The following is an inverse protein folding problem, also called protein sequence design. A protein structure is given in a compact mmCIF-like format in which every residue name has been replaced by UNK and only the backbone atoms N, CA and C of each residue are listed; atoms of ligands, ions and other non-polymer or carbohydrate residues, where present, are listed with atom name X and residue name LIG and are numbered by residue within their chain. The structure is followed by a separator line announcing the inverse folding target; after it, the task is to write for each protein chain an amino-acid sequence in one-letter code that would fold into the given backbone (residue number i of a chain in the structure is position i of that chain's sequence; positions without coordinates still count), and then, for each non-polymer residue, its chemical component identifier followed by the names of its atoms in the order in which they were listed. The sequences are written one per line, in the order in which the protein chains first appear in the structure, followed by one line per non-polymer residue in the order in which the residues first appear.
data_IF_860156217396
#
_entry.id   IF_860156217396
#
_cell.length_a   1.000
_cell.length_b   1.000
_cell.length_c   1.000
_cell.angle_alpha   90.00
_cell.angle_beta   90.00
_cell.angle_gamma   90.00
#
_symmetry.space_group_name_H-M   'P 1'
#
loop_
_entity.id
_entity.type
_entity.pdbx_description
1 polymer ?
#
# COMPACT_ATOMS: atom_id res chain seq x y z
N UNK A 1 39.54 -19.02 -74.95
CA UNK A 1 40.50 -20.75 -74.39
C UNK A 1 40.43 -20.21 -73.00
N UNK A 2 39.65 -21.35 -72.28
CA UNK A 2 39.46 -20.73 -71.09
C UNK A 2 39.69 -21.56 -69.86
N UNK A 3 40.58 -20.60 -69.03
CA UNK A 3 41.47 -21.09 -67.60
C UNK A 3 40.72 -20.97 -66.90
N UNK A 4 40.54 -22.38 -66.48
CA UNK A 4 39.67 -23.21 -65.12
C UNK A 4 40.14 -22.34 -63.86
N UNK A 5 39.84 -22.09 -63.32
CA UNK A 5 40.55 -21.75 -61.53
C UNK A 5 39.49 -22.62 -60.94
N UNK A 6 39.86 -23.26 -60.20
CA UNK A 6 39.27 -23.94 -58.78
C UNK A 6 39.49 -23.00 -57.51
N UNK A 7 38.24 -22.58 -57.29
CA UNK A 7 38.34 -22.04 -55.91
C UNK A 7 37.51 -22.48 -54.77
N UNK A 8 38.63 -22.94 -53.73
CA UNK A 8 38.38 -24.01 -52.50
C UNK A 8 36.85 -23.35 -51.89
N UNK A 9 36.12 -24.11 -51.07
CA UNK A 9 35.52 -23.94 -50.46
C UNK A 9 35.69 -23.96 -48.75
N UNK A 10 35.79 -22.55 -48.32
CA UNK A 10 36.25 -22.22 -46.84
C UNK A 10 34.61 -22.14 -46.05
N UNK A 11 34.48 -23.27 -45.54
CA UNK A 11 33.35 -23.41 -44.38
C UNK A 11 33.67 -22.50 -43.13
N UNK A 12 33.30 -21.13 -43.22
CA UNK A 12 32.66 -20.32 -42.53
C UNK A 12 31.53 -20.68 -41.02
N UNK A 13 32.82 -21.18 -40.06
CA UNK A 13 31.80 -21.92 -38.74
C UNK A 13 31.20 -20.49 -38.57
N UNK A 14 30.04 -20.14 -38.87
CA UNK A 14 28.93 -19.11 -37.71
C UNK A 14 28.94 -19.15 -36.50
N UNK A 15 30.05 -18.92 -35.64
CA UNK A 15 29.75 -19.10 -34.12
C UNK A 15 28.29 -18.08 -33.59
N UNK A 16 27.30 -18.50 -33.39
CA UNK A 16 26.67 -17.69 -32.84
C UNK A 16 26.69 -17.48 -31.40
N UNK A 17 27.13 -16.47 -31.12
CA UNK A 17 27.18 -16.07 -29.47
C UNK A 17 25.75 -16.54 -28.70
N UNK A 18 24.94 -17.21 -28.02
CA UNK A 18 23.77 -17.28 -27.19
C UNK A 18 23.63 -15.79 -26.54
N UNK A 19 22.97 -14.88 -27.54
CA UNK A 19 22.04 -13.56 -26.98
C UNK A 19 21.65 -14.20 -25.48
N UNK A 20 21.93 -13.12 -24.58
CA UNK A 20 21.90 -13.12 -23.02
C UNK A 20 20.14 -12.75 -23.21
N UNK A 21 19.23 -13.11 -23.40
CA UNK A 21 17.70 -12.68 -23.10
C UNK A 21 17.76 -12.36 -21.38
N UNK A 22 17.71 -10.79 -21.17
CA UNK A 22 17.70 -10.66 -19.76
C UNK A 22 16.20 -11.02 -19.69
N UNK A 23 15.48 -11.70 -18.66
CA UNK A 23 14.39 -12.29 -18.57
C UNK A 23 13.65 -11.47 -16.82
N UNK A 24 14.34 -10.64 -16.71
CA UNK A 24 14.59 -10.10 -15.47
C UNK A 24 13.62 -8.43 -15.55
N UNK A 25 12.99 -8.54 -15.69
CA UNK A 25 12.27 -7.30 -15.83
C UNK A 25 10.89 -7.28 -15.18
N UNK A 26 10.85 -7.77 -13.79
CA UNK A 26 10.35 -7.41 -12.58
C UNK A 26 10.39 -5.98 -12.39
N UNK A 27 9.76 -4.92 -12.34
CA UNK A 27 9.78 -3.41 -11.67
C UNK A 27 9.57 -3.90 -9.97
N UNK A 28 10.63 -3.47 -9.61
CA UNK A 28 10.91 -3.32 -8.11
C UNK A 28 10.04 -2.13 -7.92
N UNK A 29 8.92 -2.69 -7.55
CA UNK A 29 7.87 -1.50 -7.45
C UNK A 29 8.03 -0.71 -5.60
N UNK A 30 8.60 0.70 -6.19
CA UNK A 30 8.72 1.69 -4.81
C UNK A 30 7.65 2.17 -4.68
N UNK A 31 7.67 1.20 -3.16
CA UNK A 31 6.54 1.47 -2.04
C UNK A 31 6.09 2.27 -1.81
N UNK A 32 6.48 3.62 -2.02
CA UNK A 32 6.42 4.90 -1.57
C UNK A 32 4.96 5.34 -2.15
N UNK A 33 4.24 6.26 -1.31
CA UNK A 33 2.52 6.59 -1.36
C UNK A 33 2.98 8.06 -2.22
N UNK A 34 2.30 8.22 -3.53
CA UNK A 34 2.00 9.01 -4.27
C UNK A 34 1.60 10.46 -3.68
N UNK A 35 0.95 10.24 -2.03
CA UNK A 35 0.34 11.26 -1.44
C UNK A 35 0.69 10.77 0.32
N UNK A 36 1.72 11.83 0.29
CA UNK A 36 2.52 12.24 2.06
C UNK A 36 3.52 10.83 2.06
N UNK A 37 4.32 11.16 1.13
CA UNK A 37 6.03 10.24 1.87
C UNK A 37 5.98 9.98 3.41
N UNK A 38 5.44 10.85 4.10
CA UNK A 38 6.24 10.98 5.41
C UNK A 38 4.86 9.89 6.43
N UNK A 39 4.03 9.19 5.89
CA UNK A 39 3.17 8.95 6.45
C UNK A 39 3.25 7.74 7.56
N UNK A 40 2.95 7.53 8.90
CA UNK A 40 3.40 6.98 9.76
C UNK A 40 3.22 5.01 9.17
N UNK A 41 4.46 4.44 9.29
CA UNK A 41 4.34 3.06 9.09
C UNK A 41 3.43 2.40 9.91
N UNK A 42 2.76 1.51 9.58
CA UNK A 42 1.80 0.79 10.56
C UNK A 42 2.66 -0.15 11.90
N UNK A 43 2.32 0.07 13.01
CA UNK A 43 2.84 -0.64 14.09
C UNK A 43 3.13 -2.08 14.14
N UNK A 44 4.25 -1.98 14.53
CA UNK A 44 5.19 -3.53 14.69
C UNK A 44 4.20 -4.39 14.88
N UNK A 45 3.33 -4.53 16.14
CA UNK A 45 3.08 -5.32 16.42
C UNK A 45 1.33 -5.91 15.70
N UNK A 46 0.91 -4.98 14.97
CA UNK A 46 0.33 -4.95 13.85
C UNK A 46 0.30 -5.72 12.39
N UNK A 47 1.64 -5.73 12.41
CA UNK A 47 2.38 -6.65 11.25
C UNK A 47 2.46 -7.64 11.55
N UNK A 48 2.79 -8.01 13.26
CA UNK A 48 2.77 -9.50 13.74
C UNK A 48 2.00 -9.90 14.63
N UNK A 49 0.10 -9.77 14.05
CA UNK A 49 -0.52 -10.17 14.58
C UNK A 49 -0.99 -11.52 13.93
N UNK A 50 -0.91 -12.62 14.85
CA UNK A 50 -1.31 -14.61 14.47
C UNK A 50 -2.40 -13.94 13.26
N UNK A 51 -2.49 -14.89 12.40
CA UNK A 51 -3.32 -15.20 11.28
C UNK A 51 -4.58 -15.44 12.02
N UNK A 52 -5.15 -16.43 13.60
CA UNK A 52 -6.05 -16.14 13.58
C UNK A 52 -7.20 -14.71 14.23
N UNK A 53 -6.22 -13.90 14.50
CA UNK A 53 -6.30 -12.73 15.12
C UNK A 53 -6.58 -11.60 14.11
N UNK A 54 -6.23 -11.70 12.84
CA UNK A 54 -6.01 -10.81 11.29
C UNK A 54 -7.44 -10.16 11.53
N UNK A 55 -8.34 -10.50 12.18
CA UNK A 55 -9.83 -9.59 12.07
C UNK A 55 -9.44 -8.51 13.08
N UNK A 56 -8.64 -8.42 14.47
CA UNK A 56 -8.43 -7.13 15.14
C UNK A 56 -7.39 -6.18 14.39
N UNK A 57 -6.06 -6.92 13.53
CA UNK A 57 -5.68 -5.70 12.50
C UNK A 57 -7.07 -4.77 11.57
N UNK A 58 -7.62 -5.77 10.88
CA UNK A 58 -8.91 -4.88 10.36
C UNK A 58 -9.61 -4.16 11.05
N UNK A 59 -9.88 -4.05 12.13
CA UNK A 59 -10.43 -3.39 13.19
C UNK A 59 -9.67 -2.06 13.45
N UNK A 60 -8.13 -2.23 13.65
CA UNK A 60 -7.31 -0.53 13.63
C UNK A 60 -7.16 0.20 12.59
N UNK A 61 -7.15 -1.22 11.54
CA UNK A 61 -7.23 0.31 10.28
C UNK A 61 -8.46 0.56 10.01
N UNK A 62 -9.65 0.40 10.59
CA UNK A 62 -11.01 0.85 10.56
C UNK A 62 -10.93 2.04 11.16
N UNK A 63 -10.56 1.93 12.65
CA UNK A 63 -10.79 2.67 13.65
C UNK A 63 -9.83 3.98 13.28
N UNK A 64 -8.54 4.05 12.60
CA UNK A 64 -7.40 4.42 12.05
C UNK A 64 -8.11 5.93 10.94
N UNK A 65 -9.03 5.00 9.94
CA UNK A 65 -9.90 5.48 8.62
C UNK A 65 -10.87 6.50 8.80
N UNK A 66 -11.24 5.81 10.10
CA UNK A 66 -12.74 7.10 10.82
C UNK A 66 -11.72 8.33 11.53
N UNK A 67 -11.12 8.19 12.16
CA UNK A 67 -10.29 9.30 13.14
C UNK A 67 -9.44 9.85 12.08
N UNK A 68 -8.60 9.67 11.26
CA UNK A 68 -8.35 10.53 10.09
C UNK A 68 -9.05 11.24 9.19
N UNK A 69 -10.33 11.05 8.50
CA UNK A 69 -11.21 11.68 7.90
C UNK A 69 -12.35 12.27 8.92
N UNK A 70 -12.50 12.11 10.37
CA UNK A 70 -13.06 13.26 11.15
C UNK A 70 -12.04 13.87 11.64
N UNK A 71 -10.35 13.81 11.30
CA UNK A 71 -9.66 14.83 11.72
C UNK A 71 -9.81 16.20 10.99
N UNK A 72 -9.56 15.53 9.50
CA UNK A 72 -10.28 16.06 8.60
C UNK A 72 -11.60 16.89 7.78
N UNK A 73 -12.02 16.52 8.94
CA UNK A 73 -13.22 17.17 8.42
C UNK A 73 -13.55 18.05 10.10
N UNK A 74 -13.02 18.11 10.80
CA UNK A 74 -13.07 18.99 11.76
C UNK A 74 -12.23 20.03 12.24
N UNK A 75 -10.82 20.07 11.23
CA UNK A 75 -9.89 20.82 10.88
C UNK A 75 -10.16 21.91 9.74
N UNK A 76 -10.47 21.11 8.99
CA UNK A 76 -11.26 21.69 7.40
C UNK A 76 -9.92 21.61 6.58
N UNK A 77 -9.17 21.10 6.84
CA UNK A 77 -7.96 20.84 6.38
C UNK A 77 -7.32 19.23 5.65
N UNK A 78 -6.48 19.01 4.67
CA UNK A 78 -6.43 18.24 4.57
C UNK A 78 -4.43 17.88 4.12
N UNK A 79 -3.77 18.84 5.69
CA UNK A 79 -2.86 18.23 5.31
C UNK A 79 -2.03 16.99 5.92
N UNK A 80 -0.85 16.58 5.14
CA UNK A 80 -0.31 15.26 5.48
C UNK A 80 -0.66 14.85 7.24
N UNK A 81 -0.07 15.67 8.09
CA UNK A 81 -0.34 15.71 9.36
C UNK A 81 -1.32 15.18 10.17
N UNK A 82 -2.47 15.71 9.16
CA UNK A 82 -4.08 15.97 9.92
C UNK A 82 -4.65 14.48 9.18
N UNK A 83 -4.32 14.43 7.87
CA UNK A 83 -4.52 12.87 7.26
C UNK A 83 -3.94 11.63 7.78
N UNK A 84 -2.88 11.69 7.88
CA UNK A 84 -1.97 10.80 8.45
C UNK A 84 -1.60 11.17 10.29
N UNK A 85 -2.13 10.93 11.27
CA UNK A 85 -1.86 11.07 12.38
C UNK A 85 -1.14 9.83 12.59
N UNK A 86 -0.12 10.42 13.54
CA UNK A 86 0.19 9.62 14.94
C UNK A 86 -0.94 7.94 15.44
N UNK A 87 -0.16 6.74 15.41
CA UNK A 87 -0.74 5.94 15.85
C UNK A 87 -1.80 5.61 17.21
N UNK A 88 -0.96 6.31 18.08
CA UNK A 88 -0.94 6.31 19.41
C UNK A 88 -2.68 6.37 19.97
N UNK A 89 -3.12 7.12 19.33
CA UNK A 89 -4.60 7.39 19.21
C UNK A 89 -5.44 6.48 19.01
N UNK A 90 -5.08 5.98 18.20
CA UNK A 90 -6.06 4.85 17.84
C UNK A 90 -5.14 3.54 18.46
N UNK A 91 -4.19 3.26 18.75
CA UNK A 91 -3.53 1.85 19.48
C UNK A 91 -4.44 1.87 20.68
N UNK A 92 -4.89 3.39 21.37
CA UNK A 92 -5.67 3.52 23.00
C UNK A 92 -6.60 2.96 22.70
N UNK A 93 -7.64 3.59 21.61
CA UNK A 93 -9.06 2.80 21.51
C UNK A 93 -9.33 1.35 21.44
N UNK A 94 -8.12 0.96 20.33
CA UNK A 94 -8.30 -0.60 20.36
C UNK A 94 -7.56 -1.20 21.61
N UNK A 95 -6.54 -1.01 22.14
CA UNK A 95 -6.10 -1.63 23.67
C UNK A 95 -7.06 -1.84 25.24
N UNK A 96 -7.79 -0.35 24.92
CA UNK A 96 -8.77 0.10 26.21
C UNK A 96 -10.45 -0.50 25.75
N UNK A 97 -9.56 -0.94 24.62
CA UNK A 97 -12.22 -2.06 24.24
C UNK A 97 -12.42 -3.06 23.38
N UNK A 98 -10.94 -2.84 22.58
CA UNK A 98 -11.10 -4.22 22.02
C UNK A 98 -10.17 -5.56 21.73
N UNK A 99 -9.15 -5.22 22.35
CA UNK A 99 -7.91 -6.04 22.86
C UNK A 99 -8.31 -7.63 23.47
N UNK A 100 -9.20 -7.43 24.09
CA UNK A 100 -9.73 -8.78 24.89
C UNK A 100 -11.63 -9.22 24.31
N UNK A 101 -11.73 -8.10 23.08
CA UNK A 101 -12.97 -9.00 22.74
C UNK A 101 -13.08 -9.98 21.64
N UNK A 102 -14.04 -10.26 21.76
CA UNK A 102 -14.31 -11.74 21.23
C UNK A 102 -14.65 -11.63 19.90
N UNK A 103 -14.57 -12.39 18.62
CA UNK A 103 -14.49 -12.38 17.58
C UNK A 103 -16.02 -11.44 16.95
N UNK A 104 -17.24 -11.74 17.34
CA UNK A 104 -18.26 -10.75 16.83
C UNK A 104 -18.13 -9.61 17.32
N UNK A 105 -17.60 -9.23 18.52
CA UNK A 105 -17.50 -7.87 19.11
C UNK A 105 -16.73 -6.43 18.23
N UNK A 106 -15.51 -7.66 17.86
CA UNK A 106 -14.54 -6.99 16.71
C UNK A 106 -14.98 -6.86 15.38
N UNK A 107 -16.09 -7.76 15.23
CA UNK A 107 -16.53 -7.49 13.68
C UNK A 107 -17.38 -6.46 13.61
N UNK A 108 -18.51 -6.65 14.48
CA UNK A 108 -19.51 -5.63 14.49
C UNK A 108 -18.91 -4.13 14.50
N UNK A 109 -17.82 -4.02 15.49
CA UNK A 109 -16.92 -2.73 15.51
C UNK A 109 -16.38 -2.29 14.54
N UNK A 110 -15.76 -3.21 13.44
CA UNK A 110 -15.38 -2.77 12.43
C UNK A 110 -16.15 -2.24 11.46
N UNK A 111 -17.41 -3.21 11.23
CA UNK A 111 -18.65 -2.55 10.60
C UNK A 111 -18.64 -1.36 10.90
N UNK A 112 -19.32 -0.75 11.64
CA UNK A 112 -19.77 0.20 12.53
C UNK A 112 -18.48 1.74 12.00
N UNK A 113 -17.06 0.69 12.43
CA UNK A 113 -15.77 2.33 11.79
C UNK A 113 -15.97 2.21 10.26
N UNK A 114 -16.03 1.47 9.90
CA UNK A 114 -16.42 1.24 8.16
C UNK A 114 -17.20 2.06 7.79
N UNK A 115 -18.60 1.92 8.25
CA UNK A 115 -19.62 2.95 8.21
C UNK A 115 -19.32 4.08 8.35
N UNK A 116 -18.84 4.35 9.60
CA UNK A 116 -18.26 6.04 9.93
C UNK A 116 -17.65 7.02 8.92
N UNK A 117 -16.33 5.95 8.61
CA UNK A 117 -15.39 6.62 7.43
C UNK A 117 -15.57 6.79 6.56
N UNK A 118 -17.04 6.07 5.90
CA UNK A 118 -17.46 6.24 4.62
C UNK A 118 -18.01 7.20 4.75
N UNK A 119 -19.40 7.73 5.93
CA UNK A 119 -19.83 8.72 5.83
C UNK A 119 -18.93 10.19 5.68
N UNK A 120 -17.89 9.82 6.82
CA UNK A 120 -16.66 11.12 6.81
C UNK A 120 -16.17 11.41 5.51
N UNK A 121 -15.82 10.23 4.88
CA UNK A 121 -14.89 10.53 3.60
C UNK A 121 -15.81 11.63 2.21
N UNK A 122 -17.48 10.95 2.79
CA UNK A 122 -17.49 12.75 1.54
C UNK A 122 -17.87 14.11 2.03
N UNK A 123 -17.65 13.72 2.85
CA UNK A 123 -17.16 15.35 4.03
C UNK A 123 -15.38 15.48 3.48
N UNK A 124 -14.49 14.41 3.63
CA UNK A 124 -13.15 14.95 3.98
C UNK A 124 -12.67 14.68 2.01
N UNK A 125 -13.17 14.01 1.26
CA UNK A 125 -13.27 14.28 0.09
C UNK A 125 -12.27 15.35 -0.45
N UNK A 126 -13.66 16.60 -0.38
CA UNK A 126 -13.17 17.91 -1.59
C UNK A 126 -12.53 18.43 -0.92
N UNK A 127 -12.45 18.60 0.54
CA UNK A 127 -11.52 19.42 1.08
C UNK A 127 -9.75 18.72 0.84
N UNK A 128 -9.06 17.91 0.93
CA UNK A 128 -8.07 16.73 0.04
C UNK A 128 -7.72 17.16 -1.21
N UNK A 129 -8.77 17.04 -1.84
CA UNK A 129 -8.76 17.09 -3.24
C UNK A 129 -8.32 18.78 -3.80
N UNK A 130 -8.75 19.63 -2.84
CA UNK A 130 -8.62 21.62 -3.04
C UNK A 130 -6.93 21.27 -2.80
N UNK A 131 -6.85 20.74 -1.68
CA UNK A 131 -4.89 20.49 -1.27
C UNK A 131 -4.26 19.63 -1.89
N UNK A 132 -4.72 18.98 -3.11
CA UNK A 132 -3.99 18.06 -3.82
C UNK A 132 -3.44 16.81 -3.08
N UNK A 133 -4.06 16.34 -1.37
CA UNK A 133 -3.93 15.48 -0.65
C UNK A 133 -4.88 14.10 -0.41
N UNK A 134 -5.39 14.19 -1.75
CA UNK A 134 -6.63 12.90 -2.01
C UNK A 134 -6.04 11.51 -2.26
#
# INVERSE_FOLDING_TARGET
MRKVITVACLLGLCYATPGTAERNLIPTLDNQPDVCSEQPLEPEWMQNIEMRESYKRLLVQQIYRAESMQRIVDAQSCECATRYPPWEAVEGVFFERYAASEYWDVVEATSEYRKRANELRREAMPICEAEGNW
#
